data_IF_566939270599
#
_entry.id   IF_566939270599
#
_cell.length_a   1.000
_cell.length_b   1.000
_cell.length_c   1.000
_cell.angle_alpha   90.00
_cell.angle_beta   90.00
_cell.angle_gamma   90.00
#
_symmetry.space_group_name_H-M   'P 1'
#
loop_
_entity.id
_entity.type
_entity.pdbx_description
1 polymer ?
#
# COMPACT_ATOMS: atom_id res chain seq x y z
N UNK A 1 -25.90 9.65 -13.70
CA UNK A 1 -24.98 7.77 -13.12
C UNK A 1 -23.45 7.95 -13.07
N UNK A 2 -23.15 8.29 -14.87
CA UNK A 2 -21.79 7.92 -15.35
C UNK A 2 -21.05 9.14 -15.06
N UNK A 3 -20.97 10.24 -14.34
CA UNK A 3 -20.40 11.63 -13.75
C UNK A 3 -19.48 11.13 -12.30
N UNK A 4 -20.65 10.17 -11.51
CA UNK A 4 -19.99 10.33 -10.43
C UNK A 4 -18.89 9.27 -10.42
N UNK A 5 -19.05 7.98 -11.43
CA UNK A 5 -18.13 6.64 -11.99
C UNK A 5 -16.99 7.20 -12.10
N UNK A 6 -17.10 8.16 -13.10
CA UNK A 6 -15.59 8.78 -13.91
C UNK A 6 -14.80 9.81 -12.87
N UNK A 7 -15.70 9.80 -11.21
CA UNK A 7 -15.08 10.80 -10.73
C UNK A 7 -13.86 10.46 -10.16
N UNK A 8 -12.42 10.95 -10.18
CA UNK A 8 -11.93 10.16 -9.40
C UNK A 8 -11.37 9.57 -8.30
N UNK A 9 -11.95 10.67 -7.38
CA UNK A 9 -12.51 10.48 -5.86
C UNK A 9 -13.46 8.51 -5.35
N UNK A 10 -14.04 8.96 -6.51
CA UNK A 10 -14.95 7.66 -6.04
C UNK A 10 -13.91 6.11 -6.96
N UNK A 11 -13.38 6.56 -7.38
CA UNK A 11 -12.59 5.51 -8.24
C UNK A 11 -11.43 5.03 -7.59
N UNK A 12 -10.66 5.59 -7.15
CA UNK A 12 -10.14 5.63 -5.99
C UNK A 12 -10.18 5.70 -4.83
N UNK A 13 -11.24 6.08 -3.67
CA UNK A 13 -11.65 6.34 -2.61
C UNK A 13 -12.45 5.48 -1.92
N UNK A 14 -13.67 6.11 -2.67
CA UNK A 14 -14.95 5.09 -2.81
C UNK A 14 -15.29 3.84 -2.87
N UNK A 15 -15.03 3.52 -4.19
CA UNK A 15 -15.26 2.36 -4.78
C UNK A 15 -14.70 1.39 -4.02
N UNK A 16 -13.49 1.65 -3.91
CA UNK A 16 -12.27 0.57 -3.44
C UNK A 16 -12.39 0.25 -2.23
N UNK A 17 -13.05 1.43 -0.98
CA UNK A 17 -13.42 0.92 0.46
C UNK A 17 -15.09 0.65 0.54
N UNK A 18 -15.86 0.70 -0.27
CA UNK A 18 -16.97 -0.01 -0.21
C UNK A 18 -16.80 -1.51 -0.67
N UNK A 19 -16.04 -1.55 -1.49
CA UNK A 19 -15.95 -3.33 -1.81
C UNK A 19 -14.90 -3.78 -1.18
N UNK A 20 -14.13 -3.15 -0.66
CA UNK A 20 -12.93 -4.21 0.66
C UNK A 20 -13.90 -4.03 1.80
N UNK A 21 -14.95 -3.42 2.00
CA UNK A 21 -15.84 -3.67 3.25
C UNK A 21 -17.20 -4.69 2.89
N UNK A 22 -17.21 -5.04 1.89
CA UNK A 22 -18.55 -5.62 1.16
C UNK A 22 -18.30 -7.21 1.23
N UNK A 23 -16.68 -6.67 0.68
CA UNK A 23 -16.17 -8.71 0.50
C UNK A 23 -15.52 -8.88 1.65
N UNK A 24 -15.23 -7.98 2.88
CA UNK A 24 -14.66 -8.51 4.41
C UNK A 24 -15.91 -8.47 4.72
N UNK A 25 -17.00 -8.15 5.13
CA UNK A 25 -18.26 -8.53 5.37
C UNK A 25 -19.07 -10.20 5.40
N UNK A 26 -18.84 -10.18 3.89
CA UNK A 26 -19.54 -11.40 3.33
C UNK A 26 -18.35 -12.69 3.15
N UNK A 27 -17.46 -12.29 3.59
CA UNK A 27 -16.45 -13.29 3.68
C UNK A 27 -16.24 -13.77 5.45
N UNK A 28 -16.93 -12.52 5.96
CA UNK A 28 -17.11 -12.95 7.49
C UNK A 28 -17.10 -14.30 8.45
N UNK A 29 -18.07 -15.03 7.84
CA UNK A 29 -18.18 -16.18 8.43
C UNK A 29 -17.17 -17.82 8.22
N UNK A 30 -15.87 -17.05 7.22
CA UNK A 30 -15.22 -17.99 6.33
C UNK A 30 -13.23 -17.44 7.54
N UNK A 31 -12.80 -18.40 7.38
CA UNK A 31 -11.45 -18.14 8.30
C UNK A 31 -10.74 -17.22 7.66
N UNK A 32 -10.06 -16.80 8.36
CA UNK A 32 -9.33 -15.43 8.46
C UNK A 32 -8.54 -14.80 7.24
N UNK A 33 -7.96 -15.84 6.28
CA UNK A 33 -7.38 -15.88 5.32
C UNK A 33 -8.33 -14.88 4.07
N UNK A 34 -9.50 -15.29 3.95
CA UNK A 34 -10.35 -14.90 3.20
C UNK A 34 -11.35 -13.58 3.43
N UNK A 35 -11.53 -13.19 4.86
CA UNK A 35 -11.68 -11.77 4.93
C UNK A 35 -10.22 -10.95 4.88
N UNK A 36 -9.09 -11.47 4.68
CA UNK A 36 -8.14 -10.36 4.41
C UNK A 36 -8.29 -10.04 2.78
N UNK A 37 -8.77 -10.64 1.62
CA UNK A 37 -9.28 -11.06 0.20
C UNK A 37 -9.75 -9.56 -0.11
N UNK A 38 -10.90 -8.78 0.61
CA UNK A 38 -11.49 -7.54 -0.01
C UNK A 38 -10.73 -6.51 0.38
N UNK A 39 -9.84 -6.10 0.51
CA UNK A 39 -8.75 -5.07 0.09
C UNK A 39 -7.98 -5.03 -0.94
N UNK A 40 -7.35 -6.23 -1.79
CA UNK A 40 -7.15 -6.65 -2.67
C UNK A 40 -8.15 -6.49 -3.62
N UNK A 41 -9.62 -6.86 -3.56
CA UNK A 41 -10.59 -7.17 -4.47
C UNK A 41 -10.69 -5.21 -4.65
N UNK A 42 -10.80 -4.37 -3.42
CA UNK A 42 -11.01 -2.75 -3.56
C UNK A 42 -10.63 -2.38 -4.40
N UNK A 43 -8.67 -2.79 -4.29
CA UNK A 43 -7.66 -2.41 -5.50
C UNK A 43 -8.10 -2.63 -6.75
N UNK A 44 -8.62 -4.00 -7.04
CA UNK A 44 -8.93 -4.68 -8.30
C UNK A 44 -9.90 -3.91 -8.79
N UNK A 45 -10.90 -3.51 -7.96
CA UNK A 45 -11.95 -2.61 -8.67
C UNK A 45 -11.39 -1.00 -9.44
N UNK A 46 -10.33 -0.80 -7.90
CA UNK A 46 -9.76 0.63 -8.53
C UNK A 46 -9.18 0.40 -10.05
N UNK A 47 -8.51 -0.21 -10.08
CA UNK A 47 -7.53 -0.49 -10.84
C UNK A 47 -8.15 -0.82 -12.31
N UNK A 48 -9.31 -1.73 -12.21
CA UNK A 48 -10.24 -1.49 -13.29
C UNK A 48 -11.19 -0.58 -14.12
N UNK A 49 -11.00 0.56 -12.47
CA UNK A 49 -11.96 2.10 -13.16
C UNK A 49 -10.97 2.88 -13.75
N UNK A 50 -9.96 2.51 -13.20
CA UNK A 50 -8.59 4.10 -13.81
C UNK A 50 -7.84 3.09 -14.92
N UNK A 51 -7.83 2.15 -14.75
CA UNK A 51 -6.55 1.76 -16.11
C UNK A 51 -7.47 0.43 -17.10
N UNK A 52 -8.85 -0.07 -16.56
CA UNK A 52 -9.01 -0.78 -17.60
C UNK A 52 -8.68 -2.31 -17.52
N UNK A 53 -9.76 -3.49 -18.08
CA UNK A 53 -9.69 -4.50 -18.47
C UNK A 53 -8.71 -4.44 -19.69
N UNK A 54 -7.07 -4.36 -19.33
CA UNK A 54 -6.45 -5.06 -20.97
C UNK A 54 -4.66 -5.39 -20.20
N UNK A 55 -4.62 -6.33 -20.57
CA UNK A 55 -3.04 -6.84 -20.47
C UNK A 55 -2.20 -6.09 -21.61
N UNK A 56 -2.48 -6.37 -22.13
CA UNK A 56 -1.23 -6.13 -23.74
C UNK A 56 -1.84 -4.90 -23.80
N UNK A 57 -0.61 -4.19 -24.16
CA UNK A 57 0.97 -4.36 -24.31
C UNK A 57 1.58 -4.50 -22.73
N UNK A 58 2.42 -5.01 -22.30
CA UNK A 58 2.80 -5.68 -20.89
C UNK A 58 3.52 -4.35 -20.13
N UNK A 59 2.99 -3.31 -19.97
CA UNK A 59 3.47 -2.00 -19.42
C UNK A 59 3.68 -2.09 -17.95
N UNK A 60 5.07 -1.33 -17.03
CA UNK A 60 5.39 -1.01 -15.81
C UNK A 60 4.14 -1.49 -15.06
N UNK A 61 2.89 -0.61 -15.04
CA UNK A 61 1.80 -0.75 -14.23
C UNK A 61 0.75 -1.66 -13.99
N UNK A 62 1.01 -2.29 -15.37
CA UNK A 62 0.43 -3.94 -15.26
C UNK A 62 1.23 -4.98 -14.79
N UNK A 63 2.31 -5.11 -14.69
CA UNK A 63 3.59 -5.49 -13.94
C UNK A 63 3.04 -5.54 -12.69
N UNK A 64 3.15 -4.99 -12.11
CA UNK A 64 2.40 -3.84 -10.63
C UNK A 64 0.97 -5.07 -10.55
N UNK A 65 -0.08 -4.82 -11.27
CA UNK A 65 -1.08 -5.56 -10.93
C UNK A 65 -0.60 -7.49 -11.06
N UNK A 66 0.23 -7.72 -12.08
CA UNK A 66 -0.31 -9.44 -11.94
C UNK A 66 0.93 -9.83 -10.65
N UNK A 67 1.91 -8.65 -10.02
CA UNK A 67 2.66 -9.18 -9.20
C UNK A 67 1.65 -8.72 -8.01
N UNK A 68 0.70 -7.89 -7.50
CA UNK A 68 0.01 -8.07 -6.97
C UNK A 68 -1.07 -9.45 -6.67
N UNK A 69 -1.71 -9.80 -7.83
CA UNK A 69 -2.42 -10.51 -7.63
C UNK A 69 -1.76 -12.00 -7.25
N UNK A 70 -0.56 -12.50 -7.91
CA UNK A 70 0.49 -13.36 -7.82
C UNK A 70 0.79 -13.24 -5.83
N UNK A 71 1.64 -12.29 -5.24
CA UNK A 71 1.17 -11.77 -4.57
C UNK A 71 -0.17 -12.53 -3.25
N UNK A 72 -1.17 -12.24 -3.74
CA UNK A 72 -2.32 -11.94 -2.56
C UNK A 72 -2.75 -13.59 -3.25
N UNK A 73 -2.51 -14.48 -4.50
CA UNK A 73 -2.47 -15.71 -4.49
C UNK A 73 -1.29 -16.38 -3.37
N UNK A 74 -0.49 -16.63 -3.23
CA UNK A 74 0.38 -16.63 -2.28
C UNK A 74 0.59 -16.20 -1.22
N UNK A 75 -0.22 -15.56 -0.69
CA UNK A 75 -0.75 -15.05 0.95
C UNK A 75 -1.65 -15.70 0.92
N UNK A 76 -2.25 -16.17 0.22
CA UNK A 76 -3.52 -17.31 0.57
C UNK A 76 -3.33 -18.56 0.54
N UNK A 77 -2.17 -19.04 0.12
CA UNK A 77 -1.63 -20.14 0.07
C UNK A 77 -0.65 -20.25 1.78
N UNK A 78 -0.03 -19.03 1.72
CA UNK A 78 0.96 -19.23 2.82
C UNK A 78 -0.46 -19.13 4.18
N UNK A 79 -1.16 -18.76 4.48
CA UNK A 79 -2.12 -18.51 5.46
C UNK A 79 -3.11 -19.78 5.40
N UNK A 80 -2.88 -20.61 4.71
CA UNK A 80 -3.75 -22.01 4.25
C UNK A 80 -2.66 -23.15 4.80
N UNK A 81 -1.25 -22.93 4.64
CA UNK A 81 -0.46 -23.76 4.85
C UNK A 81 0.81 -23.32 5.58
N UNK A 82 0.80 -23.01 7.05
CA UNK A 82 1.50 -22.78 7.66
C UNK A 82 3.49 -22.95 8.09
N UNK A 83 3.20 -24.00 7.64
CA UNK A 83 4.46 -25.20 7.40
C UNK A 83 5.40 -24.29 6.31
N UNK A 84 4.39 -24.17 4.89
CA UNK A 84 5.01 -23.38 4.15
C UNK A 84 5.67 -22.54 3.87
N UNK A 85 4.94 -21.40 5.10
CA UNK A 85 5.00 -20.17 5.53
C UNK A 85 6.51 -19.86 6.35
N UNK A 86 7.16 -20.81 7.40
CA UNK A 86 8.02 -20.71 8.06
C UNK A 86 9.29 -20.68 7.15
N UNK A 87 9.26 -21.89 5.75
CA UNK A 87 10.21 -22.09 4.95
C UNK A 87 10.12 -21.32 3.75
N UNK A 88 9.40 -20.51 3.40
CA UNK A 88 9.16 -19.91 2.46
C UNK A 88 9.39 -18.28 2.45
N UNK A 89 9.52 -18.06 3.97
CA UNK A 89 9.36 -16.60 4.35
C UNK A 89 10.42 -15.73 3.84
N UNK A 90 11.37 -16.26 4.29
CA UNK A 90 12.87 -15.78 3.36
C UNK A 90 12.63 -15.43 1.46
N UNK A 91 12.63 -16.71 1.02
CA UNK A 91 12.05 -16.77 -0.12
C UNK A 91 11.08 -15.14 -0.58
N UNK A 92 10.05 -15.05 -0.08
CA UNK A 92 8.64 -14.26 -0.38
C UNK A 92 9.33 -12.90 -0.29
N UNK A 93 10.39 -12.49 0.93
CA UNK A 93 10.88 -11.52 1.07
C UNK A 93 11.87 -11.08 -0.42
N UNK A 94 12.46 -11.95 -0.46
CA UNK A 94 13.70 -11.90 -1.84
C UNK A 94 12.65 -12.04 -2.87
N UNK A 95 11.69 -12.53 -3.34
CA UNK A 95 10.70 -12.21 -4.57
C UNK A 95 10.54 -11.00 -4.38
N UNK A 96 10.10 -10.26 -4.05
CA UNK A 96 9.31 -9.00 -3.42
C UNK A 96 10.61 -8.24 -3.93
N UNK A 97 11.83 -7.92 -3.52
CA UNK A 97 12.81 -7.30 -3.95
C UNK A 97 13.01 -7.38 -5.65
N UNK A 98 12.74 -8.60 -5.83
CA UNK A 98 13.24 -9.07 -7.58
C UNK A 98 12.18 -8.73 -8.42
N UNK A 99 10.74 -8.66 -7.71
CA UNK A 99 9.61 -8.23 -8.31
C UNK A 99 9.85 -6.23 -8.58
N UNK A 100 10.39 -5.89 -7.76
CA UNK A 100 10.71 -4.18 -7.93
C UNK A 100 11.98 -3.88 -8.59
N UNK A 101 12.97 -4.84 -8.78
CA UNK A 101 13.87 -5.26 -10.32
C UNK A 101 13.15 -5.37 -11.35
N UNK A 102 12.64 -5.93 -11.23
CA UNK A 102 11.45 -6.79 -12.66
C UNK A 102 10.46 -5.43 -13.31
N UNK A 103 9.77 -4.39 -12.57
CA UNK A 103 9.72 -3.37 -13.27
C UNK A 103 10.40 -2.39 -13.35
N UNK A 104 11.11 -1.91 -12.57
CA UNK A 104 12.18 -1.08 -12.93
C UNK A 104 13.29 -0.93 -13.96
N UNK A 105 13.03 -2.30 -14.05
CA UNK A 105 15.04 -2.74 -15.19
C UNK A 105 14.58 -2.23 -16.93
N UNK A 106 13.51 -2.19 -17.07
CA UNK A 106 13.03 -1.32 -18.57
C UNK A 106 13.89 -0.07 -18.35
N UNK A 107 13.34 0.77 -17.39
CA UNK A 107 13.77 1.99 -17.54
C UNK A 107 15.10 2.21 -17.18
N UNK A 108 15.93 1.54 -16.08
CA UNK A 108 17.18 1.33 -16.13
C UNK A 108 18.28 0.97 -17.42
N UNK A 109 17.52 0.27 -18.41
CA UNK A 109 18.10 -0.36 -19.22
C UNK A 109 18.09 1.13 -20.45
N UNK A 110 16.83 2.35 -20.11
CA UNK A 110 16.30 3.72 -21.08
C UNK A 110 17.56 4.60 -20.56
N UNK A 111 17.95 4.64 -19.48
CA UNK A 111 18.67 5.87 -18.39
C UNK A 111 19.99 5.41 -19.07
N UNK A 112 21.10 6.49 -19.46
CA UNK A 112 22.32 6.22 -19.98
C UNK A 112 23.27 7.12 -18.48
N UNK A 113 22.70 7.82 -17.36
CA UNK A 113 23.01 8.45 -16.61
C UNK A 113 23.24 7.96 -14.90
N UNK A 114 24.88 7.61 -14.76
CA UNK A 114 25.23 6.71 -13.79
C UNK A 114 24.15 7.10 -12.36
N UNK A 115 23.45 8.19 -12.47
CA UNK A 115 23.05 9.06 -10.95
C UNK A 115 21.86 7.80 -10.95
N UNK A 116 21.26 7.37 -11.71
CA UNK A 116 20.20 6.54 -11.51
C UNK A 116 20.33 5.09 -10.26
N UNK A 117 21.35 4.66 -10.16
CA UNK A 117 21.69 3.50 -9.31
C UNK A 117 21.26 3.50 -7.85
N UNK A 118 22.07 4.86 -7.64
CA UNK A 118 21.90 5.28 -5.96
C UNK A 118 20.10 5.51 -5.61
N UNK A 119 19.62 6.46 -6.78
CA UNK A 119 17.97 6.50 -6.27
C UNK A 119 17.18 4.67 -6.64
N UNK A 120 17.67 3.69 -7.32
CA UNK A 120 16.89 2.81 -7.02
C UNK A 120 17.71 1.80 -5.99
N UNK A 121 18.80 2.12 -5.74
CA UNK A 121 18.64 1.26 -4.74
C UNK A 121 18.12 2.12 -2.75
N UNK A 122 17.80 3.48 -2.97
CA UNK A 122 17.27 3.80 -2.36
C UNK A 122 15.79 3.53 -2.07
N UNK A 123 15.18 3.44 -2.91
CA UNK A 123 13.75 3.16 -3.25
C UNK A 123 13.49 1.55 -2.76
N UNK A 124 14.54 0.55 -3.33
CA UNK A 124 14.83 -0.96 -2.50
C UNK A 124 14.99 -0.96 -1.45
N UNK A 125 15.56 -0.62 -0.52
CA UNK A 125 16.08 -0.21 1.29
C UNK A 125 14.75 0.24 1.59
N UNK A 126 13.91 1.53 0.72
CA UNK A 126 13.01 1.75 1.61
C UNK A 126 11.63 0.81 1.67
N UNK A 127 11.76 0.16 0.78
CA UNK A 127 10.98 -1.23 0.57
C UNK A 127 10.70 -2.01 1.28
N UNK A 128 12.04 -2.73 1.48
CA UNK A 128 12.77 -3.61 2.55
C UNK A 128 12.53 -3.20 3.63
N UNK A 129 12.85 -2.11 4.18
CA UNK A 129 12.56 -1.36 5.55
C UNK A 129 11.15 -1.27 6.15
N UNK A 130 10.48 -1.45 4.84
CA UNK A 130 8.78 -0.61 4.91
C UNK A 130 7.98 -2.12 5.37
N UNK A 131 8.79 -3.23 4.58
CA UNK A 131 7.92 -4.39 5.08
C UNK A 131 8.23 -5.10 6.13
N UNK A 132 9.50 -5.00 6.29
CA UNK A 132 10.04 -5.75 7.74
C UNK A 132 8.88 -4.84 8.54
N UNK A 133 8.87 -3.04 8.86
CA UNK A 133 8.18 -2.76 9.62
C UNK A 133 6.77 -3.10 9.84
N UNK A 134 6.04 -3.29 9.15
CA UNK A 134 4.90 -3.43 8.50
C UNK A 134 4.55 -5.36 9.15
N UNK A 135 5.41 -5.66 9.14
CA UNK A 135 5.53 -7.41 9.13
C UNK A 135 5.35 -7.63 10.81
N UNK A 136 6.19 -6.28 11.57
CA UNK A 136 6.03 -6.62 12.86
C UNK A 136 4.36 -6.47 13.66
N UNK A 137 3.36 -5.47 12.62
CA UNK A 137 1.96 -4.68 13.29
C UNK A 137 1.19 -6.25 12.79
N UNK A 138 1.42 -6.78 12.28
CA UNK A 138 0.53 -8.32 12.03
C UNK A 138 -0.26 -8.71 13.08
N UNK A 139 0.31 -8.89 14.19
CA UNK A 139 -0.52 -9.31 15.34
C UNK A 139 -1.62 -8.07 15.72
N UNK A 140 -1.92 -6.77 15.43
CA UNK A 140 -3.14 -6.14 15.84
C UNK A 140 -2.83 -5.61 14.32
N UNK A 141 -4.36 -5.65 13.55
CA UNK A 141 -5.04 -5.94 12.38
C UNK A 141 -5.45 -3.99 12.38
N UNK A 142 -5.70 -3.78 13.46
CA UNK A 142 -6.11 -2.23 13.69
C UNK A 142 -4.96 -1.36 13.19
N UNK A 143 -3.79 -1.94 14.42
CA UNK A 143 -2.47 -0.61 13.62
C UNK A 143 -1.50 -1.14 12.38
N UNK A 144 -2.18 -2.47 12.17
CA UNK A 144 -1.59 -2.83 10.79
C UNK A 144 -2.45 -2.06 9.68
N UNK A 145 -3.57 -1.91 9.79
CA UNK A 145 -4.53 -0.95 8.92
C UNK A 145 -4.48 0.55 8.86
N UNK A 146 -3.78 0.84 10.00
CA UNK A 146 -3.79 2.58 10.41
C UNK A 146 -2.14 2.98 9.42
N UNK A 147 -1.01 2.22 10.24
CA UNK A 147 -0.13 1.67 9.19
C UNK A 147 -0.14 1.79 7.59
N UNK A 148 -0.77 1.00 7.28
CA UNK A 148 -1.23 0.61 5.74
C UNK A 148 -1.58 1.96 5.51
N UNK A 149 -2.89 2.74 5.84
CA UNK A 149 -3.78 3.79 5.08
C UNK A 149 -2.99 5.26 5.56
N UNK A 150 -2.14 5.26 6.43
CA UNK A 150 -1.16 6.43 6.58
C UNK A 150 0.20 6.05 5.53
N UNK A 151 0.74 4.98 4.94
CA UNK A 151 1.57 5.20 4.12
C UNK A 151 1.04 5.10 3.09
N UNK A 152 -0.30 4.62 2.25
CA UNK A 152 -0.95 4.96 1.34
C UNK A 152 -1.58 6.18 0.82
N UNK A 153 -1.83 7.11 2.07
CA UNK A 153 -1.85 8.32 2.23
C UNK A 153 -1.11 9.42 1.69
N UNK A 154 -0.14 9.03 2.38
CA UNK A 154 1.22 9.60 2.39
C UNK A 154 1.89 9.89 0.98
N UNK A 155 2.26 8.77 0.26
CA UNK A 155 2.24 8.06 -0.67
C UNK A 155 1.29 8.80 -2.47
N UNK A 156 -0.03 9.00 -1.72
CA UNK A 156 -0.83 9.19 -2.43
C UNK A 156 -0.89 11.27 -2.65
N UNK A 157 -0.20 11.90 -2.04
CA UNK A 157 -0.02 13.03 -1.67
C UNK A 157 1.14 13.21 -2.36
N UNK A 158 2.03 12.55 -2.13
CA UNK A 158 3.32 12.54 -2.41
C UNK A 158 3.85 12.53 -4.29
N UNK A 159 2.88 11.39 -4.83
CA UNK A 159 2.60 11.39 -5.96
C UNK A 159 1.73 12.09 -6.56
N UNK A 160 0.97 12.69 -6.09
CA UNK A 160 0.09 13.93 -6.73
C UNK A 160 0.61 15.36 -6.73
N UNK A 161 1.61 15.36 -6.02
CA UNK A 161 2.41 16.78 -5.89
C UNK A 161 3.95 16.13 -6.96
N UNK A 162 4.30 15.08 -7.00
CA UNK A 162 4.84 14.47 -8.09
C UNK A 162 4.39 14.97 -9.19
N UNK A 163 3.46 15.28 -9.99
CA UNK A 163 2.59 15.18 -11.00
C UNK A 163 2.22 13.99 -12.25
N UNK A 164 2.08 13.17 -10.62
CA UNK A 164 1.51 11.69 -11.52
C UNK A 164 0.46 11.14 -10.54
N UNK A 165 -0.87 11.70 -11.47
CA UNK A 165 -2.10 11.31 -10.87
C UNK A 165 -2.54 9.90 -10.73
N UNK A 166 -1.91 8.81 -11.75
CA UNK A 166 -2.20 7.34 -11.55
C UNK A 166 -1.74 6.78 -10.59
N UNK A 167 -0.50 7.21 -9.99
CA UNK A 167 0.16 6.67 -9.13
C UNK A 167 -0.53 7.02 -7.45
N UNK A 168 -0.68 8.11 -7.76
CA UNK A 168 -1.71 8.71 -6.59
C UNK A 168 -3.22 8.12 -6.02
N UNK A 169 -3.43 7.68 -7.19
CA UNK A 169 -5.20 6.71 -7.35
C UNK A 169 -4.57 5.65 -7.01
N UNK A 170 -3.52 4.86 -7.39
CA UNK A 170 -3.33 3.66 -7.05
C UNK A 170 -3.23 3.76 -5.48
N UNK A 171 -2.56 4.36 -4.63
CA UNK A 171 -1.62 4.69 -3.55
C UNK A 171 -3.93 4.86 -2.74
N UNK A 172 -4.14 5.87 -3.49
CA UNK A 172 -5.87 6.43 -2.41
C UNK A 172 -6.26 5.18 -2.48
N UNK A 173 -5.98 4.33 -3.73
CA UNK A 173 -7.18 2.81 -3.57
C UNK A 173 -6.62 2.02 -2.28
N UNK A 174 -5.55 1.52 -2.02
CA UNK A 174 -4.98 1.23 -0.91
C UNK A 174 -5.51 1.67 0.20
N UNK A 175 -5.19 2.93 1.02
CA UNK A 175 -5.70 3.28 2.16
C UNK A 175 -7.39 3.50 2.18
N UNK A 176 -8.33 3.43 0.64
CA UNK A 176 -9.58 3.35 0.84
C UNK A 176 -9.82 1.91 0.68
N UNK A 177 -9.09 0.58 0.49
CA UNK A 177 -8.72 -1.06 1.13
C UNK A 177 -8.41 -0.76 2.53
N UNK A 178 -7.59 -0.32 2.99
CA UNK A 178 -7.56 0.10 4.31
C UNK A 178 -8.15 0.29 5.04
N UNK A 179 -8.79 1.75 4.87
CA UNK A 179 -9.75 2.53 5.53
C UNK A 179 -10.89 1.21 5.98
N UNK A 180 -11.66 0.37 5.19
CA UNK A 180 -12.60 -0.91 5.34
C UNK A 180 -12.04 -1.50 6.60
N UNK A 181 -10.81 -1.95 6.74
CA UNK A 181 -10.01 -2.71 7.50
C UNK A 181 -10.03 -1.86 8.99
N UNK A 182 -9.72 -0.92 8.51
CA UNK A 182 -9.58 0.19 10.00
C UNK A 182 -11.19 0.38 10.53
N UNK A 183 -11.95 0.23 10.01
CA UNK A 183 -13.33 0.89 10.36
C UNK A 183 -14.01 -1.06 11.03
N UNK A 184 -13.41 -1.84 9.92
CA UNK A 184 -14.03 -2.82 10.74
C UNK A 184 -13.25 -3.51 11.90
N UNK A 185 -11.82 -2.67 12.12
CA UNK A 185 -11.26 -3.27 13.77
C UNK A 185 -11.70 -2.85 14.95
N UNK A 186 -12.42 -1.56 14.25
CA UNK A 186 -13.58 -1.19 15.55
C UNK A 186 -14.92 -2.03 15.96
N UNK A 187 -14.68 -3.65 15.26
CA UNK A 187 -15.77 -4.11 15.99
C UNK A 187 -14.38 -5.46 16.47
N UNK A 188 -14.79 -5.57 17.88
CA UNK A 188 -13.68 -6.58 18.55
C UNK A 188 -13.26 -8.09 18.38
N UNK A 189 -14.29 -8.61 17.20
CA UNK A 189 -14.14 -9.83 16.29
C UNK A 189 -13.74 -9.92 15.48
N UNK A 190 -12.90 -8.83 14.39
CA UNK A 190 -12.90 -8.99 13.10
C UNK A 190 -11.05 -9.03 13.30
N UNK A 191 -10.71 -10.38 13.12
CA UNK A 191 -9.05 -10.66 12.71
C UNK A 191 -9.06 -11.25 11.56
N UNK A 192 -8.31 -9.90 10.95
CA UNK A 192 -8.14 -9.77 9.42
C UNK A 192 -6.89 -10.01 8.93
N UNK A 193 -5.88 -10.22 10.00
CA UNK A 193 -4.06 -10.00 9.77
C UNK A 193 -3.37 -11.19 8.96
N UNK A 194 -4.04 -11.69 8.18
CA UNK A 194 -3.20 -12.49 7.43
C UNK A 194 -1.68 -11.94 6.75
N UNK A 195 -0.83 -13.18 6.10
CA UNK A 195 -0.28 -12.69 5.03
C UNK A 195 -0.85 -12.57 3.66
N UNK A 196 -2.47 -12.84 3.32
CA UNK A 196 -3.34 -12.45 2.15
C UNK A 196 -3.43 -10.83 2.46
N UNK A 197 -3.32 -10.35 3.29
CA UNK A 197 -3.78 -8.55 3.68
C UNK A 197 -2.12 -8.26 3.91
N UNK A 198 -1.29 -8.62 4.24
CA UNK A 198 0.27 -8.04 4.38
C UNK A 198 0.97 -8.22 2.74
N UNK A 199 1.19 -9.50 2.35
CA UNK A 199 1.91 -9.39 1.31
C UNK A 199 1.81 -8.61 0.01
N UNK A 200 0.71 -8.92 -0.60
CA UNK A 200 0.23 -7.73 -1.78
C UNK A 200 0.30 -6.13 -1.38
N UNK A 201 -0.22 -5.70 0.09
CA UNK A 201 -0.14 -4.10 0.22
C UNK A 201 1.08 -3.94 0.42
N UNK A 202 2.06 -4.68 1.27
CA UNK A 202 3.65 -4.22 1.77
C UNK A 202 4.20 -4.15 0.33
N UNK A 203 4.24 -5.12 -0.83
CA UNK A 203 4.85 -5.27 -2.07
C UNK A 203 4.04 -3.92 -3.26
N UNK A 204 2.09 -3.82 -2.96
CA UNK A 204 2.44 -2.89 -3.73
C UNK A 204 2.15 -1.35 -3.13
N UNK A 205 2.61 -1.11 -2.00
CA UNK A 205 3.39 0.22 -1.75
C UNK A 205 4.47 0.91 -2.05
N UNK A 206 5.51 -0.66 -1.68
CA UNK A 206 6.81 -0.19 -1.77
C UNK A 206 6.86 -0.14 -3.67
N UNK A 207 6.03 -0.44 -4.42
CA UNK A 207 6.51 -0.41 -6.08
C UNK A 207 5.65 0.76 -6.45
N UNK A 208 4.47 1.38 -5.56
CA UNK A 208 4.09 2.51 -5.69
C UNK A 208 5.34 3.88 -5.41
N UNK A 209 5.67 3.86 -4.07
CA UNK A 209 6.72 4.45 -3.71
C UNK A 209 7.80 4.48 -4.79
N UNK A 210 8.49 3.11 -5.31
CA UNK A 210 9.73 3.08 -5.94
C UNK A 210 8.83 3.83 -7.31
N UNK A 211 8.05 3.71 -7.96
CA UNK A 211 7.11 4.21 -9.15
C UNK A 211 7.05 5.95 -8.76
N UNK A 212 6.45 6.05 -7.65
CA UNK A 212 6.56 7.92 -7.54
C UNK A 212 8.12 8.03 -7.65
N UNK A 213 8.72 7.37 -7.06
CA UNK A 213 10.25 8.40 -7.17
C UNK A 213 10.82 8.67 -8.67
N UNK A 214 10.95 7.51 -9.67
CA UNK A 214 11.04 7.21 -10.83
C UNK A 214 10.48 8.18 -11.99
N UNK A 215 9.14 8.27 -11.89
CA UNK A 215 8.12 8.43 -12.41
C UNK A 215 7.26 9.87 -12.23
N UNK A 216 7.12 10.08 -11.18
CA UNK A 216 6.64 11.48 -10.57
C UNK A 216 7.94 12.27 -10.28
N UNK A 217 8.96 11.52 -10.36
CA UNK A 217 10.13 12.79 -9.85
C UNK A 217 10.18 12.80 -8.19
N UNK A 218 9.43 11.87 -7.46
CA UNK A 218 9.58 12.34 -5.84
C UNK A 218 10.75 12.32 -5.37
N UNK A 219 11.49 13.52 -4.72
CA UNK A 219 12.54 12.98 -4.34
C UNK A 219 12.46 11.92 -3.33
N UNK A 220 13.54 11.06 -3.27
CA UNK A 220 13.67 9.87 -2.39
C UNK A 220 13.54 9.85 -0.67
N UNK A 221 14.58 10.86 -0.23
CA UNK A 221 14.09 11.02 0.71
C UNK A 221 12.78 12.14 1.46
N UNK A 222 12.04 12.59 0.78
CA UNK A 222 10.96 12.68 1.09
C UNK A 222 9.92 11.50 1.39
N UNK A 223 10.41 10.50 1.16
CA UNK A 223 9.76 9.17 1.56
C UNK A 223 10.46 8.40 2.92
N UNK A 224 11.40 8.87 3.66
CA UNK A 224 11.85 8.35 4.57
C UNK A 224 10.63 8.99 6.09
N UNK A 225 9.93 9.83 5.98
CA UNK A 225 9.06 10.27 7.13
C UNK A 225 7.69 9.56 7.02
N UNK A 226 7.80 8.55 6.18
CA UNK A 226 6.70 7.56 5.88
C UNK A 226 7.27 6.20 6.57
N UNK A 227 8.71 5.79 6.94
CA UNK A 227 9.06 4.76 7.73
C UNK A 227 9.09 5.23 8.59
N UNK A 228 8.12 5.94 9.64
CA UNK A 228 8.66 6.42 10.42
C UNK A 228 7.10 5.76 11.11
N UNK A 229 6.07 5.98 9.96
CA UNK A 229 4.86 5.35 10.71
C UNK A 229 4.55 4.21 10.97
N UNK A 230 4.89 2.86 10.64
CA UNK A 230 4.84 1.66 11.71
C UNK A 230 5.57 1.62 12.79
N UNK A 231 6.55 3.08 12.95
CA UNK A 231 7.03 2.60 14.30
C UNK A 231 6.41 3.62 15.35
N UNK A 232 5.56 4.64 15.10
CA UNK A 232 4.44 5.51 15.74
C UNK A 232 3.42 4.81 15.75
N UNK A 233 2.70 4.02 14.89
CA UNK A 233 1.84 3.27 15.13
C UNK A 233 2.03 2.06 16.33
N UNK A 234 2.97 1.64 16.38
CA UNK A 234 3.65 0.28 16.90
C UNK A 234 3.71 0.88 18.72
N UNK A 235 3.80 1.96 19.11
CA UNK A 235 4.04 2.95 20.19
C UNK A 235 2.74 2.33 21.49
N UNK A 236 3.32 1.60 22.29
CA UNK A 236 2.74 1.35 23.65
C UNK A 236 1.40 2.89 23.78
N UNK A 237 0.33 2.22 23.57
CA UNK A 237 -0.57 3.31 24.31
C UNK A 237 -1.62 2.89 25.66
N UNK A 238 -2.06 3.37 26.62
CA UNK A 238 -2.71 3.08 27.84
C UNK A 238 -3.49 2.32 27.45
N UNK A 239 -3.27 0.45 28.35
CA UNK A 239 -4.13 -0.13 28.19
C UNK A 239 -5.37 -0.12 28.83
N UNK A 240 -6.26 0.92 29.43
CA UNK A 240 -7.36 1.81 29.70
C UNK A 240 -8.02 1.95 28.64
N UNK A 241 -7.75 2.23 27.81
CA UNK A 241 -8.35 2.75 26.24
C UNK A 241 -9.13 1.97 25.49
N UNK A 242 -10.53 2.82 25.17
CA UNK A 242 -11.05 1.83 24.01
C UNK A 242 -10.67 1.60 22.73
N UNK A 243 -10.90 0.65 21.90
CA UNK A 243 -9.99 0.48 20.86
C UNK A 243 -10.58 1.60 19.68
N UNK A 244 -11.57 2.45 19.87
CA UNK A 244 -11.14 3.34 18.80
C UNK A 244 -10.46 4.71 19.28
N UNK A 245 -10.45 5.22 20.69
CA UNK A 245 -9.57 6.06 21.20
C UNK A 245 -8.06 5.61 20.54
N UNK A 246 -7.85 4.46 20.60
CA UNK A 246 -6.15 3.67 20.57
C UNK A 246 -6.25 4.06 18.79
N UNK A 247 -7.22 3.89 18.12
CA UNK A 247 -6.94 4.02 16.54
C UNK A 247 -7.62 5.38 15.89
N UNK A 248 -8.14 6.15 17.00
CA UNK A 248 -7.90 7.77 16.57
C UNK A 248 -6.70 8.14 16.78
N UNK A 249 -5.73 7.92 18.01
CA UNK A 249 -4.45 8.24 18.44
C UNK A 249 -3.52 8.09 17.41
N UNK A 250 -3.50 7.17 17.13
CA UNK A 250 -2.55 6.36 16.14
C UNK A 250 -2.80 7.15 14.83
N UNK A 251 -3.79 7.53 14.23
CA UNK A 251 -3.96 8.13 12.93
C UNK A 251 -3.97 10.05 13.25
N UNK A 252 -3.78 10.43 14.44
CA UNK A 252 -3.40 11.63 14.52
C UNK A 252 -1.85 11.55 14.53
N UNK A 253 -1.23 10.55 15.03
CA UNK A 253 0.29 10.38 15.51
C UNK A 253 0.84 9.95 13.87
N UNK A 254 -0.15 9.61 12.51
CA UNK A 254 0.55 9.48 11.47
C UNK A 254 0.14 10.46 10.51
N UNK A 255 -0.90 11.74 10.72
CA UNK A 255 -0.48 12.70 10.41
C UNK A 255 0.39 13.32 9.87
N UNK A 256 1.12 13.40 11.49
CA UNK A 256 2.95 14.26 10.82
C UNK A 256 3.73 13.52 9.93
N UNK A 257 4.05 12.27 9.92
CA UNK A 257 4.98 12.04 8.78
C UNK A 257 4.21 11.95 7.04
N UNK A 258 3.05 11.73 6.87
CA UNK A 258 2.36 12.11 6.14
C UNK A 258 2.41 13.86 5.41
N UNK A 259 2.23 14.72 6.55
CA UNK A 259 2.04 16.29 6.14
C UNK A 259 3.79 16.07 5.90
N UNK A 260 5.32 16.26 6.72
CA UNK A 260 6.04 16.14 6.29
C UNK A 260 6.53 15.86 4.95
N UNK A 261 6.17 14.58 4.59
CA UNK A 261 6.06 14.20 3.49
C UNK A 261 5.82 15.00 2.18
N UNK A 262 4.39 15.22 2.16
CA UNK A 262 3.70 16.17 1.05
C UNK A 262 4.37 17.58 0.89
N UNK A 263 5.06 18.14 2.22
CA UNK A 263 5.67 19.42 2.32
C UNK A 263 7.49 19.33 1.81
N UNK A 264 7.77 18.31 2.07
CA UNK A 264 8.79 17.80 1.70
C UNK A 264 8.68 17.84 -0.05
N UNK A 265 8.26 16.99 -0.97
CA UNK A 265 7.88 16.84 -2.28
C UNK A 265 7.50 18.95 -2.43
N UNK A 266 6.45 18.91 -2.22
CA UNK A 266 5.98 20.43 -2.73
C UNK A 266 6.94 21.75 -2.93
N UNK A 267 8.58 21.38 -1.35
CA UNK A 267 9.53 22.07 -1.22
C UNK A 267 10.32 22.22 -2.51
N UNK A 268 10.14 20.78 -3.41
CA UNK A 268 11.42 21.09 -4.32
C UNK A 268 10.57 21.44 -5.88
N UNK A 269 9.33 20.27 -5.93
CA UNK A 269 8.33 20.50 -7.07
C UNK A 269 7.94 22.01 -6.99
N UNK A 270 7.63 21.89 -6.11
CA UNK A 270 6.69 24.02 -6.15
C UNK A 270 4.74 22.92 -6.54
N UNK A 271 4.04 24.17 -6.81
CA UNK A 271 2.72 23.48 -7.30
C UNK A 271 2.37 22.89 -8.08
N UNK A 272 1.84 21.88 -7.70
CA UNK A 272 1.10 20.68 -9.11
C UNK A 272 1.07 21.84 -10.02
N UNK A 273 1.26 20.92 -11.57
CA UNK A 273 0.56 21.57 -12.46
C UNK A 273 -1.11 21.24 -12.35
N UNK A 274 -1.76 22.27 -12.67
CA UNK A 274 -3.32 22.16 -12.33
C UNK A 274 -3.81 21.97 -13.69
#
# INVERSE_FOLDING_TARGET
>A
MDAIITHPAFQSGIAPFLVALGVALLLRPLSNPWKSIGLMAGFGVSVYLVVGWQLLPLTSTRKIFIIAALLTLLGVLLDLYPALRDRLLHGVVAAGVVSVVWVIWPLLQRQEDDRWWPIAGAALLFSTLLTGSLRRLKRDNGSLSVALCGVALGLSGAALMGASLLYAQLAAALCGGAAAYLLLSLWHDFDGAGEVLLLPSTALLALIAVAAVLFAQVPWYSLLPLLTIPLLVSLPLPLSWATWQERAAQLGLVVLPITLTIVMVWSVEGSPPL
#
